data_IF_290828219085
#
_entry.id   IF_290828219085
#
_cell.length_a   1.000
_cell.length_b   1.000
_cell.length_c   1.000
_cell.angle_alpha   90.00
_cell.angle_beta   90.00
_cell.angle_gamma   90.00
#
_symmetry.space_group_name_H-M   'P 1'
#
loop_
_entity.id
_entity.type
_entity.pdbx_description
1 polymer ?
#
# COMPACT_ATOMS: atom_id res chain seq x y z
N UNK A 1 -2.64 22.40 -1.66
CA UNK A 1 -4.08 22.75 -0.79
C UNK A 1 -4.02 21.42 0.50
N UNK A 2 -4.40 21.91 1.89
CA UNK A 2 -4.09 21.30 3.08
C UNK A 2 -5.42 20.02 2.97
N UNK A 3 -5.26 19.21 3.50
CA UNK A 3 -6.08 17.73 3.52
C UNK A 3 -6.60 18.22 4.97
N UNK A 4 -7.95 17.71 5.48
CA UNK A 4 -8.69 18.35 6.59
C UNK A 4 -8.32 17.53 7.38
N UNK A 5 -8.54 15.70 6.89
CA UNK A 5 -8.81 14.63 7.90
C UNK A 5 -8.95 13.56 7.17
N UNK A 6 -9.79 12.69 7.92
CA UNK A 6 -9.95 11.28 7.80
C UNK A 6 -11.74 11.25 8.04
N UNK A 7 -12.41 10.60 7.16
CA UNK A 7 -13.67 10.25 8.01
C UNK A 7 -14.07 8.54 7.70
N UNK A 8 -13.63 7.71 8.81
CA UNK A 8 -13.77 6.69 8.58
C UNK A 8 -16.12 6.57 8.94
N UNK A 9 -16.25 5.31 7.90
CA UNK A 9 -17.70 4.80 7.81
C UNK A 9 -17.72 4.26 8.76
N UNK A 10 -18.61 3.36 9.26
CA UNK A 10 -19.30 2.29 10.21
C UNK A 10 -17.92 1.45 10.35
N UNK A 11 -17.61 1.24 11.35
CA UNK A 11 -16.05 0.14 11.34
C UNK A 11 -17.03 -1.11 12.16
N UNK A 12 -16.70 -2.09 11.68
CA UNK A 12 -17.03 -3.13 11.69
C UNK A 12 -16.07 -4.54 12.22
N UNK A 13 -16.61 -4.56 13.60
CA UNK A 13 -15.34 -5.36 14.30
C UNK A 13 -16.20 -6.84 15.04
N UNK A 14 -15.15 -7.94 13.89
CA UNK A 14 -15.57 -8.87 14.31
C UNK A 14 -14.65 -9.87 15.29
N UNK A 15 -14.66 -10.84 16.26
CA UNK A 15 -14.23 -11.03 17.27
C UNK A 15 -14.16 -12.76 17.48
N UNK A 16 -13.01 -13.28 17.42
CA UNK A 16 -12.82 -14.85 17.00
C UNK A 16 -11.75 -15.46 18.13
N UNK A 17 -12.58 -16.11 18.87
CA UNK A 17 -11.31 -16.64 19.87
C UNK A 17 -10.83 -18.34 18.83
N UNK A 18 -9.32 -18.77 19.84
CA UNK A 18 -8.61 -19.85 18.84
C UNK A 18 -9.17 -21.12 19.79
N UNK A 19 -10.50 -22.34 19.11
CA UNK A 19 -10.48 -23.21 19.66
C UNK A 19 -10.02 -24.70 19.18
N UNK A 20 -8.69 -25.23 19.43
CA UNK A 20 -7.97 -26.21 18.90
C UNK A 20 -7.23 -25.76 17.89
N UNK A 21 -7.70 -25.99 16.35
CA UNK A 21 -7.30 -25.94 15.17
C UNK A 21 -7.84 -24.66 14.68
N UNK A 22 -9.25 -24.16 14.79
CA UNK A 22 -10.27 -23.17 14.35
C UNK A 22 -10.41 -21.91 15.36
N UNK A 23 -10.67 -20.72 14.47
CA UNK A 23 -11.09 -19.51 15.03
C UNK A 23 -12.83 -19.59 15.06
N UNK A 24 -13.52 -19.41 16.27
CA UNK A 24 -14.69 -19.62 16.01
C UNK A 24 -15.25 -18.03 16.47
N UNK A 25 -16.28 -16.83 15.54
CA UNK A 25 -16.75 -15.89 16.07
C UNK A 25 -17.32 -15.91 17.00
N UNK A 26 -17.38 -14.84 17.71
CA UNK A 26 -17.96 -14.74 19.35
C UNK A 26 -18.10 -13.72 19.50
N UNK A 27 -18.13 -12.36 18.96
CA UNK A 27 -18.90 -11.01 18.76
C UNK A 27 -18.64 -10.43 17.29
N UNK A 28 -20.02 -9.63 17.09
CA UNK A 28 -20.17 -8.90 15.77
C UNK A 28 -20.32 -7.58 16.70
N UNK A 29 -19.40 -6.37 16.17
CA UNK A 29 -19.69 -5.19 16.94
C UNK A 29 -19.54 -3.93 16.35
N UNK A 30 -20.14 -2.91 16.08
CA UNK A 30 -19.93 -2.21 14.97
C UNK A 30 -19.84 -0.92 15.23
N UNK A 31 -18.82 -0.18 15.29
CA UNK A 31 -18.48 1.45 16.09
C UNK A 31 -18.96 2.37 15.01
N UNK A 32 -19.70 3.46 15.23
CA UNK A 32 -20.45 4.15 14.42
C UNK A 32 -19.49 4.83 13.70
N UNK A 33 -19.64 5.27 12.26
CA UNK A 33 -18.72 6.09 11.62
C UNK A 33 -18.29 7.23 12.50
N UNK A 34 -17.17 7.92 12.70
CA UNK A 34 -16.55 8.96 12.99
C UNK A 34 -15.50 9.98 11.85
N UNK A 35 -15.20 11.03 12.51
CA UNK A 35 -14.29 11.63 11.92
C UNK A 35 -12.87 11.76 12.67
N UNK A 36 -11.83 11.67 11.82
CA UNK A 36 -10.57 12.72 12.55
C UNK A 36 -9.61 13.39 11.72
N UNK A 37 -9.93 14.45 12.67
CA UNK A 37 -9.12 15.56 11.91
C UNK A 37 -7.54 15.36 11.68
N UNK A 38 -6.75 16.28 11.11
CA UNK A 38 -5.57 16.52 10.58
C UNK A 38 -4.52 16.47 11.68
N UNK A 39 -3.70 15.65 12.07
CA UNK A 39 -2.43 15.66 13.04
C UNK A 39 -3.03 15.26 14.38
N UNK A 40 -4.12 14.93 14.65
CA UNK A 40 -5.05 14.28 15.55
C UNK A 40 -5.60 12.93 15.78
N UNK A 41 -5.76 12.56 17.17
CA UNK A 41 -6.16 10.84 17.22
C UNK A 41 -7.35 10.99 17.60
N UNK A 42 -8.51 9.92 16.97
CA UNK A 42 -9.41 9.72 17.40
C UNK A 42 -9.51 8.58 18.30
N UNK A 43 -10.17 8.50 19.88
CA UNK A 43 -10.38 7.11 20.09
C UNK A 43 -11.70 6.93 20.42
N UNK A 44 -12.02 5.62 20.05
CA UNK A 44 -13.28 4.97 20.24
C UNK A 44 -13.12 3.90 21.19
N UNK A 45 -14.15 3.67 22.40
CA UNK A 45 -14.28 2.84 23.33
C UNK A 45 -15.38 2.36 23.59
N UNK A 46 -15.68 1.08 23.49
CA UNK A 46 -16.69 0.37 23.99
C UNK A 46 -16.37 -0.81 24.71
N UNK A 47 -17.81 -1.42 24.91
CA UNK A 47 -17.93 -3.40 25.37
C UNK A 47 -18.37 -3.98 24.54
N UNK A 48 -18.57 -5.60 24.20
CA UNK A 48 -19.53 -5.99 23.52
C UNK A 48 -19.35 -7.67 23.82
N UNK A 49 -20.63 -8.26 24.75
CA UNK A 49 -20.70 -9.19 25.13
C UNK A 49 -20.50 -10.28 24.01
N UNK A 50 -19.64 -11.27 24.11
CA UNK A 50 -19.44 -12.48 23.56
C UNK A 50 -20.09 -13.38 23.86
N UNK A 51 -20.75 -14.29 23.07
CA UNK A 51 -21.47 -15.31 23.15
C UNK A 51 -21.48 -16.71 21.89
N UNK A 52 -21.54 -18.11 23.11
CA UNK A 52 -20.70 -19.04 22.02
C UNK A 52 -19.35 -19.44 22.46
N UNK A 53 -19.28 -18.77 23.45
CA UNK A 53 -17.50 -18.83 23.97
C UNK A 53 -17.53 -20.26 25.15
N UNK A 54 -16.97 -21.07 24.67
CA UNK A 54 -15.97 -22.08 26.22
C UNK A 54 -15.52 -21.25 27.17
N UNK A 55 -16.18 -20.47 27.92
CA UNK A 55 -15.40 -19.35 29.02
C UNK A 55 -15.01 -20.41 30.16
N UNK A 56 -15.52 -21.42 30.89
CA UNK A 56 -14.66 -22.54 31.89
C UNK A 56 -13.68 -23.38 30.95
N UNK A 57 -13.86 -23.57 30.08
CA UNK A 57 -12.05 -24.17 29.17
C UNK A 57 -11.05 -22.85 28.97
N UNK A 58 -11.93 -21.98 28.40
CA UNK A 58 -10.66 -20.64 28.27
C UNK A 58 -9.62 -20.00 29.72
N UNK A 59 -10.68 -20.30 30.66
CA UNK A 59 -10.59 -20.25 31.75
C UNK A 59 -9.86 -21.02 32.40
N UNK A 60 -9.67 -22.76 32.86
CA UNK A 60 -9.12 -23.38 33.24
C UNK A 60 -7.50 -23.33 32.41
N UNK A 61 -7.86 -22.99 30.95
CA UNK A 61 -6.83 -22.96 30.21
C UNK A 61 -5.36 -21.89 30.88
N UNK A 62 -6.01 -21.06 30.45
CA UNK A 62 -5.39 -19.75 31.50
C UNK A 62 -4.72 -20.04 33.38
N UNK A 63 -5.75 -20.80 33.89
CA UNK A 63 -5.38 -20.85 35.06
C UNK A 63 -4.13 -21.72 34.99
N UNK A 64 -4.26 -23.08 34.17
CA UNK A 64 -3.05 -24.20 33.85
C UNK A 64 -1.56 -23.83 33.35
N UNK A 65 -1.84 -22.44 33.13
CA UNK A 65 -0.74 -21.80 32.30
C UNK A 65 -0.01 -21.50 30.53
N UNK A 66 -1.40 -22.29 30.44
CA UNK A 66 -1.96 -22.30 28.90
C UNK A 66 -2.39 -20.53 28.03
N UNK A 67 -1.63 -20.09 27.24
CA UNK A 67 -2.50 -18.99 26.61
C UNK A 67 -4.01 -19.19 25.53
N UNK A 68 -5.32 -18.45 26.23
CA UNK A 68 -6.21 -18.04 25.71
C UNK A 68 -5.46 -17.07 24.26
N UNK A 69 -5.88 -17.39 22.61
CA UNK A 69 -5.46 -16.97 22.39
C UNK A 69 -6.80 -16.51 21.33
N UNK A 70 -7.17 -14.67 21.45
CA UNK A 70 -8.23 -14.07 20.52
C UNK A 70 -7.78 -13.34 19.41
N UNK A 71 -8.54 -13.54 18.42
CA UNK A 71 -8.46 -12.59 16.73
C UNK A 71 -9.32 -11.48 17.21
N UNK A 72 -9.25 -10.37 16.43
CA UNK A 72 -10.13 -9.61 15.99
C UNK A 72 -9.87 -8.98 14.64
N UNK A 73 -10.74 -9.14 13.72
CA UNK A 73 -10.76 -8.32 13.01
C UNK A 73 -11.82 -7.41 12.62
N UNK A 74 -11.02 -6.45 11.65
CA UNK A 74 -11.69 -5.28 11.45
C UNK A 74 -12.09 -4.58 9.90
N UNK A 75 -12.76 -3.79 10.02
CA UNK A 75 -13.75 -3.89 8.23
C UNK A 75 -13.71 -2.03 8.28
N UNK A 76 -13.30 -1.63 7.30
CA UNK A 76 -13.85 -0.06 6.95
C UNK A 76 -13.81 0.69 5.73
N UNK A 77 -14.82 1.60 5.73
CA UNK A 77 -14.42 2.85 4.39
C UNK A 77 -13.41 3.85 5.31
N UNK A 78 -12.96 4.23 4.45
CA UNK A 78 -12.20 5.27 4.70
C UNK A 78 -11.98 6.51 3.58
N UNK A 79 -12.65 7.78 3.72
CA UNK A 79 -12.71 8.49 2.90
C UNK A 79 -11.93 10.48 3.25
N UNK A 80 -11.49 10.51 2.52
CA UNK A 80 -10.41 11.77 2.25
C UNK A 80 -11.15 12.75 2.34
N UNK A 81 -11.33 13.90 3.01
CA UNK A 81 -12.43 15.16 2.77
C UNK A 81 -11.17 16.41 2.82
N UNK A 82 -11.64 16.67 1.44
CA UNK A 82 -11.09 17.53 0.50
C UNK A 82 -11.84 19.01 0.61
N UNK A 83 -11.73 19.81 0.52
CA UNK A 83 -12.26 21.25 0.19
C UNK A 83 -13.24 20.89 -1.22
N UNK A 84 -14.34 21.16 -0.79
CA UNK A 84 -14.98 21.07 -1.95
C UNK A 84 -15.26 21.96 -3.26
N UNK A 85 -14.58 22.33 -4.25
CA UNK A 85 -14.20 23.23 -5.13
C UNK A 85 -15.91 23.58 -5.97
N UNK A 86 -16.51 24.36 -5.60
CA UNK A 86 -17.78 24.83 -6.12
C UNK A 86 -17.68 25.22 -8.02
N UNK A 87 -18.37 24.34 -8.03
CA UNK A 87 -19.04 23.87 -9.46
C UNK A 87 -19.48 25.04 -10.19
N UNK A 88 -18.21 24.92 -11.38
CA UNK A 88 -18.49 25.73 -12.29
C UNK A 88 -20.61 25.59 -13.03
N UNK A 89 -20.78 26.48 -13.56
CA UNK A 89 -22.32 26.40 -14.04
C UNK A 89 -21.62 26.40 -15.53
N UNK A 90 -22.71 25.62 -16.45
CA UNK A 90 -22.72 25.83 -17.80
C UNK A 90 -23.75 24.69 -17.99
N UNK A 91 -24.98 25.76 -18.50
CA UNK A 91 -26.09 25.87 -19.42
C UNK A 91 -25.41 25.50 -20.40
N UNK A 92 -26.34 24.35 -21.49
CA UNK A 92 -26.31 24.05 -22.94
C UNK A 92 -27.68 23.36 -22.65
N UNK A 93 -28.50 24.52 -23.83
CA UNK A 93 -29.46 24.11 -23.90
C UNK A 93 -29.61 22.66 -25.10
N UNK A 94 -31.12 22.04 -24.58
CA UNK A 94 -31.78 21.48 -25.50
C UNK A 94 -31.89 21.11 -26.88
N UNK A 95 -31.41 20.04 -27.86
CA UNK A 95 -32.82 19.25 -29.01
C UNK A 95 -31.96 18.63 -29.23
N UNK A 96 -32.82 17.46 -29.23
CA UNK A 96 -33.48 15.69 -30.61
C UNK A 96 -32.41 15.70 -31.93
N UNK A 97 -32.46 14.75 -31.69
CA UNK A 97 -32.58 13.44 -33.20
C UNK A 97 -31.86 12.15 -32.46
N UNK A 98 -33.30 11.03 -32.68
CA UNK A 98 -33.15 9.70 -32.56
C UNK A 98 -32.52 9.22 -33.88
N UNK A 99 -31.32 8.72 -34.33
CA UNK A 99 -31.20 7.93 -34.48
C UNK A 99 -30.40 6.46 -34.25
N UNK A 100 -30.77 5.00 -34.53
CA UNK A 100 -30.34 4.31 -34.09
C UNK A 100 -28.79 3.87 -34.71
N UNK A 101 -28.10 3.76 -34.21
CA UNK A 101 -26.65 3.20 -34.08
C UNK A 101 -26.33 1.75 -34.16
N UNK A 102 -25.53 1.22 -35.16
CA UNK A 102 -25.59 -0.51 -34.87
C UNK A 102 -24.29 -0.64 -33.91
N UNK A 103 -24.43 -1.90 -33.32
CA UNK A 103 -23.67 -2.23 -32.07
C UNK A 103 -21.96 -2.58 -32.74
N UNK A 104 -21.13 -2.00 -32.26
CA UNK A 104 -19.64 -2.36 -32.78
C UNK A 104 -19.19 -3.36 -32.10
N UNK A 105 -18.24 -4.04 -33.07
CA UNK A 105 -18.01 -5.33 -32.48
C UNK A 105 -17.13 -5.67 -31.41
N UNK A 106 -16.77 -7.09 -30.74
CA UNK A 106 -16.31 -7.27 -29.68
C UNK A 106 -14.95 -6.61 -29.84
N UNK A 107 -14.40 -5.87 -28.63
CA UNK A 107 -13.20 -5.14 -28.77
C UNK A 107 -11.87 -6.56 -28.42
N UNK A 108 -11.04 -6.80 -28.83
CA UNK A 108 -10.02 -7.57 -28.47
C UNK A 108 -9.74 -7.28 -27.16
N UNK A 109 -9.35 -8.12 -26.41
CA UNK A 109 -8.53 -7.58 -24.77
C UNK A 109 -7.39 -6.89 -25.35
N UNK A 110 -7.51 -5.77 -24.78
CA UNK A 110 -6.33 -4.69 -24.42
C UNK A 110 -5.03 -5.38 -23.73
N UNK A 111 -3.78 -5.60 -24.18
CA UNK A 111 -2.74 -6.20 -23.04
C UNK A 111 -2.67 -5.51 -22.07
N UNK A 112 -2.61 -5.90 -20.76
CA UNK A 112 -2.63 -5.63 -19.79
C UNK A 112 -1.10 -4.71 -19.56
N UNK A 113 -1.62 -3.26 -19.34
CA UNK A 113 0.10 -2.61 -19.70
C UNK A 113 1.33 -3.28 -18.25
N UNK A 114 0.88 -3.89 -17.25
CA UNK A 114 1.39 -4.31 -16.76
C UNK A 114 2.75 -5.51 -16.66
N UNK A 115 2.08 -6.18 -17.91
CA UNK A 115 2.97 -7.21 -18.81
C UNK A 115 4.13 -6.75 -19.30
N UNK A 116 4.19 -5.24 -19.60
CA UNK A 116 5.12 -4.85 -20.23
C UNK A 116 6.12 -4.02 -19.52
N UNK A 117 5.97 -3.86 -18.15
CA UNK A 117 6.37 -2.89 -17.16
C UNK A 117 8.45 -3.05 -17.47
N UNK A 118 8.83 -4.31 -17.40
CA UNK A 118 9.74 -4.54 -17.86
C UNK A 118 10.69 -3.37 -19.31
N UNK A 119 9.50 -3.16 -19.82
CA UNK A 119 10.16 -2.21 -21.16
C UNK A 119 9.99 -0.86 -20.87
N UNK A 120 9.31 -0.57 -19.36
CA UNK A 120 9.46 0.84 -19.10
C UNK A 120 10.66 1.22 -18.11
N UNK A 121 11.38 -0.01 -17.72
CA UNK A 121 12.52 0.17 -16.24
C UNK A 121 13.46 -0.28 -17.10
N UNK A 122 14.17 1.13 -17.71
CA UNK A 122 15.63 0.75 -17.73
C UNK A 122 16.96 0.31 -16.73
N UNK A 123 16.50 0.40 -15.61
CA UNK A 123 17.50 0.80 -13.98
C UNK A 123 16.91 -0.43 -13.60
N UNK A 124 17.49 -1.44 -13.04
CA UNK A 124 17.40 -2.47 -12.05
C UNK A 124 17.76 -1.90 -10.50
N UNK A 125 17.37 -2.04 -9.75
CA UNK A 125 17.64 -1.76 -8.47
C UNK A 125 18.99 -2.69 -7.35
N UNK A 126 19.72 -1.59 -7.32
CA UNK A 126 20.72 -2.58 -6.62
C UNK A 126 20.97 -2.02 -5.40
N UNK A 127 21.80 -2.12 -4.67
CA UNK A 127 21.71 -1.63 -3.28
C UNK A 127 22.31 -0.17 -2.89
N UNK A 128 22.79 0.57 -3.98
CA UNK A 128 23.38 2.29 -4.36
C UNK A 128 22.64 2.67 -4.98
N UNK A 129 21.41 2.11 -6.34
CA UNK A 129 21.01 3.53 -7.25
C UNK A 129 19.10 3.30 -6.42
N UNK A 130 19.28 3.38 -5.25
CA UNK A 130 17.89 3.33 -4.92
C UNK A 130 16.57 4.28 -5.24
N UNK A 131 17.23 5.70 -5.25
CA UNK A 131 16.83 7.17 -5.38
C UNK A 131 16.16 7.22 -6.97
N UNK A 132 17.37 6.51 -7.68
CA UNK A 132 17.37 6.59 -9.21
C UNK A 132 16.47 5.57 -9.45
N UNK A 133 16.33 4.57 -8.81
CA UNK A 133 15.12 3.51 -9.17
C UNK A 133 13.50 4.01 -9.15
N UNK A 134 13.81 4.45 -7.44
CA UNK A 134 12.56 4.65 -7.05
C UNK A 134 11.62 6.01 -8.15
N UNK A 135 12.77 6.32 -8.32
CA UNK A 135 12.22 7.76 -8.97
C UNK A 135 11.87 7.56 -10.96
N UNK A 136 11.96 6.12 -11.27
CA UNK A 136 11.49 5.88 -12.67
C UNK A 136 10.24 4.94 -12.73
N UNK A 137 10.22 3.76 -11.30
CA UNK A 137 9.07 2.90 -10.90
C UNK A 137 7.75 3.57 -10.63
N UNK A 138 8.26 4.95 -9.69
CA UNK A 138 7.08 5.38 -8.76
C UNK A 138 6.15 5.93 -9.79
N UNK A 139 6.69 6.81 -11.31
CA UNK A 139 5.58 7.59 -11.72
C UNK A 139 4.50 6.61 -11.96
N UNK A 140 5.29 5.29 -13.07
CA UNK A 140 4.92 4.36 -13.89
C UNK A 140 3.50 3.81 -13.04
N UNK A 141 4.09 2.97 -11.57
CA UNK A 141 3.10 2.93 -10.74
C UNK A 141 1.85 3.98 -10.43
N UNK A 142 2.35 5.64 -10.13
CA UNK A 142 0.62 6.33 -10.44
C UNK A 142 0.50 5.90 -11.90
N UNK A 143 0.69 5.95 -12.93
CA UNK A 143 0.13 6.34 -14.05
C UNK A 143 -0.43 4.92 -14.43
N UNK A 144 -0.45 3.77 -13.79
CA UNK A 144 -1.15 2.67 -13.88
C UNK A 144 -2.01 2.63 -13.08
N UNK A 145 -2.04 3.44 -11.66
CA UNK A 145 -3.31 3.64 -10.48
C UNK A 145 -3.25 2.24 -9.52
N UNK A 146 -2.30 1.85 -9.67
CA UNK A 146 -1.36 1.10 -8.53
C UNK A 146 -1.02 1.48 -7.36
N UNK A 147 -0.66 2.63 -7.31
CA UNK A 147 -0.14 3.36 -6.31
C UNK A 147 -0.57 2.47 -4.63
N UNK A 148 -2.37 2.18 -4.60
CA UNK A 148 -3.12 1.67 -3.30
C UNK A 148 -2.21 0.57 -3.02
N UNK A 149 -1.91 -0.43 -4.56
CA UNK A 149 -0.97 -1.93 -3.53
C UNK A 149 0.04 -2.12 -3.32
N UNK A 150 0.87 -0.21 -3.23
CA UNK A 150 2.20 -0.44 -2.85
C UNK A 150 2.29 -0.05 -0.96
N UNK A 151 0.99 1.28 -1.08
CA UNK A 151 1.08 2.08 0.07
C UNK A 151 -0.13 1.54 1.38
N UNK A 152 -0.30 0.49 0.96
CA UNK A 152 -1.07 -0.35 1.66
C UNK A 152 -2.97 0.11 2.03
N UNK A 153 -3.45 0.84 1.31
CA UNK A 153 -4.66 1.37 0.80
C UNK A 153 -5.52 0.75 0.43
N UNK A 154 -5.61 -0.47 -0.45
CA UNK A 154 -5.91 -1.42 -1.17
C UNK A 154 -5.48 -2.47 -0.55
N UNK A 155 -6.38 -3.16 0.61
CA UNK A 155 -6.49 -4.08 1.27
C UNK A 155 -7.20 -5.49 0.29
N UNK A 156 -6.42 -6.70 0.35
CA UNK A 156 -7.76 -7.92 -0.18
C UNK A 156 -8.76 -7.74 0.39
N UNK A 157 -9.45 -8.16 -0.52
CA UNK A 157 -11.09 -7.69 -0.25
C UNK A 157 -11.36 -10.09 0.39
N UNK A 158 -12.58 -10.09 0.90
CA UNK A 158 -12.36 -11.57 1.39
C UNK A 158 -12.86 -12.52 0.61
N UNK A 159 -11.85 -13.33 0.51
CA UNK A 159 -12.08 -14.60 -0.59
C UNK A 159 -13.13 -15.27 -1.00
N UNK A 160 -13.80 -14.96 -0.50
CA UNK A 160 -15.19 -15.86 0.35
C UNK A 160 -16.08 -14.94 0.65
N UNK A 161 -17.55 -14.95 -0.19
CA UNK A 161 -18.82 -14.02 1.05
C UNK A 161 -20.42 -15.32 0.78
N UNK A 162 -20.94 -14.88 1.42
CA UNK A 162 -21.94 -15.69 1.81
C UNK A 162 -23.37 -15.28 0.37
N UNK A 163 -23.42 -16.10 -0.17
CA UNK A 163 -24.55 -16.00 -1.03
C UNK A 163 -25.74 -15.78 -0.62
N UNK A 164 -26.38 -15.02 -0.81
CA UNK A 164 -28.08 -14.09 0.33
C UNK A 164 -29.42 -15.28 -0.39
N UNK A 165 -28.76 -16.08 -1.61
CA UNK A 165 -30.09 -16.64 -2.24
C UNK A 165 -30.02 -18.51 -2.12
N UNK A 166 -28.63 -18.83 -1.92
CA UNK A 166 -28.64 -20.37 -1.86
C UNK A 166 -27.96 -20.92 0.00
N UNK A 167 -27.63 -19.31 0.48
CA UNK A 167 -26.69 -19.77 1.85
C UNK A 167 -25.95 -20.74 2.05
N UNK A 168 -24.94 -20.42 1.03
CA UNK A 168 -23.91 -21.32 0.39
C UNK A 168 -22.44 -20.38 0.67
N UNK A 169 -21.32 -20.44 0.96
CA UNK A 169 -20.07 -20.04 0.65
C UNK A 169 -20.33 -19.83 -0.53
N UNK A 170 -19.31 -18.84 -1.36
CA UNK A 170 -19.04 -18.68 -2.81
C UNK A 170 -17.90 -17.77 -3.40
N UNK A 171 -16.86 -18.25 -3.98
CA UNK A 171 -15.64 -17.27 -3.93
C UNK A 171 -16.44 -15.74 -4.50
N UNK A 172 -15.41 -15.21 -3.78
CA UNK A 172 -15.79 -13.11 -4.27
C UNK A 172 -14.75 -13.13 -5.78
N UNK A 173 -15.47 -12.84 -6.70
CA UNK A 173 -14.54 -12.14 -7.71
C UNK A 173 -13.82 -10.96 -7.75
N UNK A 174 -13.88 -10.15 -6.59
CA UNK A 174 -13.29 -8.99 -6.38
C UNK A 174 -12.12 -9.36 -5.95
N UNK A 175 -11.67 -10.66 -5.05
CA UNK A 175 -10.89 -10.75 -4.72
C UNK A 175 -9.60 -11.22 -5.82
N UNK A 176 -10.26 -12.38 -6.68
CA UNK A 176 -9.72 -12.63 -7.69
C UNK A 176 -8.82 -11.68 -8.74
N UNK A 177 -9.97 -10.76 -8.51
CA UNK A 177 -9.26 -9.48 -9.36
C UNK A 177 -8.48 -8.59 -8.89
N UNK A 178 -8.76 -8.55 -7.81
CA UNK A 178 -7.39 -7.66 -6.91
C UNK A 178 -6.35 -8.98 -6.57
N UNK A 179 -6.09 -9.81 -6.08
CA UNK A 179 -4.83 -10.85 -6.60
C UNK A 179 -4.46 -11.06 -7.85
N UNK A 180 -5.19 -10.79 -9.00
CA UNK A 180 -4.10 -10.34 -10.29
C UNK A 180 -3.78 -9.41 -10.50
N UNK A 181 -4.18 -8.37 -10.22
CA UNK A 181 -3.76 -7.39 -10.09
C UNK A 181 -2.12 -6.82 -9.14
N UNK A 182 -2.06 -7.50 -8.34
CA UNK A 182 -1.39 -7.52 -7.09
C UNK A 182 0.15 -8.65 -7.13
N UNK A 183 -0.22 -9.73 -8.03
CA UNK A 183 0.38 -10.36 -8.78
C UNK A 183 1.27 -10.09 -9.72
N UNK A 184 0.55 -9.80 -10.85
CA UNK A 184 0.93 -8.70 -11.80
C UNK A 184 2.15 -7.43 -11.38
N UNK A 185 1.79 -6.75 -10.22
CA UNK A 185 2.77 -5.72 -9.67
C UNK A 185 3.70 -6.23 -9.08
N UNK A 186 3.48 -7.54 -8.18
CA UNK A 186 4.26 -8.37 -7.78
C UNK A 186 5.57 -9.09 -8.83
N UNK A 187 5.17 -9.29 -10.19
CA UNK A 187 6.20 -9.63 -11.08
C UNK A 187 6.92 -8.44 -11.46
N UNK A 188 6.46 -7.56 -11.60
CA UNK A 188 6.98 -6.07 -12.18
C UNK A 188 7.92 -5.79 -11.05
N UNK A 189 7.64 -5.83 -9.65
CA UNK A 189 8.92 -5.36 -9.08
C UNK A 189 9.97 -5.75 -8.87
N UNK A 190 9.38 -7.60 -9.41
CA UNK A 190 10.68 -8.44 -9.09
C UNK A 190 11.46 -7.90 -10.07
N UNK A 191 10.81 -7.95 -11.39
CA UNK A 191 11.79 -7.94 -12.70
C UNK A 191 12.40 -6.24 -12.95
N UNK A 192 11.96 -5.87 -11.91
CA UNK A 192 13.03 -4.57 -11.22
C UNK A 192 13.88 -4.50 -10.87
N UNK A 193 14.18 -6.06 -10.17
CA UNK A 193 15.18 -5.90 -8.75
C UNK A 193 16.56 -6.66 -9.77
N UNK A 194 17.69 -6.42 -9.15
CA UNK A 194 19.07 -7.55 -9.39
C UNK A 194 18.48 -8.81 -8.40
N UNK A 195 19.03 -10.06 -8.95
CA UNK A 195 19.45 -11.24 -8.35
C UNK A 195 19.59 -11.00 -6.78
N UNK A 196 20.33 -10.34 -6.37
CA UNK A 196 20.86 -9.71 -5.16
C UNK A 196 19.97 -9.41 -4.01
N UNK A 197 19.21 -7.97 -4.75
CA UNK A 197 17.76 -7.15 -4.09
C UNK A 197 16.72 -8.69 -3.98
N UNK A 198 16.24 -9.39 -4.98
CA UNK A 198 15.69 -10.38 -4.94
C UNK A 198 15.54 -11.34 -3.54
N UNK A 199 17.01 -11.33 -3.20
CA UNK A 199 16.85 -12.63 -2.55
C UNK A 199 16.70 -11.92 -1.25
N UNK A 200 16.59 -10.39 -1.01
CA UNK A 200 15.96 -9.65 0.38
C UNK A 200 13.91 -9.55 0.45
N UNK A 201 13.74 -9.95 -0.64
CA UNK A 201 12.51 -9.81 -0.88
C UNK A 201 11.77 -11.18 -1.04
N UNK A 202 12.77 -12.45 -0.64
CA UNK A 202 11.97 -14.02 -0.77
C UNK A 202 10.73 -14.06 0.81
N UNK A 203 9.53 -14.38 0.16
CA UNK A 203 9.07 -14.77 1.28
C UNK A 203 7.53 -13.53 1.30
N UNK A 204 7.96 -12.45 0.84
CA UNK A 204 6.85 -11.55 0.33
C UNK A 204 5.85 -12.06 -0.20
N UNK A 205 5.03 -12.39 -0.03
CA UNK A 205 3.75 -13.04 -0.55
C UNK A 205 2.49 -12.12 -1.48
N UNK A 206 2.69 -10.45 -1.36
CA UNK A 206 2.09 -9.23 -1.96
C UNK A 206 2.99 -8.36 -2.31
N UNK A 207 2.74 -7.05 -3.29
CA UNK A 207 3.58 -6.25 -3.53
C UNK A 207 3.58 -5.04 -2.61
N UNK A 208 2.68 -5.44 -1.96
CA UNK A 208 2.61 -4.10 -0.98
C UNK A 208 3.94 -4.39 0.14
N UNK A 209 4.29 -6.02 0.77
CA UNK A 209 5.37 -6.78 1.62
C UNK A 209 6.89 -6.68 0.91
N UNK A 210 6.95 -6.67 -0.28
CA UNK A 210 7.96 -6.39 -1.55
C UNK A 210 8.47 -5.12 -1.13
N UNK A 211 7.51 -3.83 -1.47
CA UNK A 211 7.99 -2.72 -1.41
C UNK A 211 8.37 -1.72 -0.27
N UNK A 212 7.61 -2.37 0.70
CA UNK A 212 7.88 -1.35 2.33
C UNK A 212 9.58 -2.47 2.98
N UNK A 213 9.90 -3.53 2.35
CA UNK A 213 10.82 -4.27 2.79
C UNK A 213 12.08 -3.32 1.54
N UNK A 214 11.64 -2.86 0.70
CA UNK A 214 12.49 -2.35 -0.55
C UNK A 214 12.78 -0.94 0.14
N UNK A 215 11.66 -0.09 0.94
CA UNK A 215 12.01 0.80 1.32
C UNK A 215 12.22 1.31 2.74
N UNK A 216 12.29 0.14 3.61
CA UNK A 216 12.98 -0.09 4.95
C UNK A 216 14.51 0.10 4.54
N UNK A 217 15.24 -1.22 3.85
CA UNK A 217 16.08 -1.54 3.40
C UNK A 217 17.15 -0.46 2.90
N UNK A 218 16.55 0.12 2.35
CA UNK A 218 17.71 1.07 1.26
C UNK A 218 16.88 2.57 1.06
N UNK A 219 15.85 2.68 1.42
CA UNK A 219 15.61 4.22 1.65
C UNK A 219 16.22 5.34 2.76
N UNK A 220 16.35 4.17 3.90
CA UNK A 220 16.94 5.15 5.00
C UNK A 220 18.53 5.29 4.77
N UNK A 221 19.18 3.98 4.65
CA UNK A 221 20.53 4.35 4.37
C UNK A 221 21.10 5.50 2.89
N UNK A 222 20.27 5.67 1.56
CA UNK A 222 20.45 6.46 0.67
C UNK A 222 19.87 7.56 1.31
N UNK A 223 19.00 8.01 2.32
CA UNK A 223 18.98 9.49 2.78
C UNK A 223 19.97 9.69 4.08
N UNK A 224 20.22 8.92 4.73
CA UNK A 224 21.45 9.23 5.33
C UNK A 224 22.86 9.57 4.13
N UNK A 225 23.09 8.46 3.43
CA UNK A 225 24.24 9.16 2.49
C UNK A 225 23.92 10.44 1.86
N UNK A 226 23.04 10.61 1.33
CA UNK A 226 22.63 11.78 0.61
C UNK A 226 22.89 13.30 1.71
N UNK A 227 22.94 13.23 2.78
CA UNK A 227 23.07 13.60 4.06
C UNK A 227 24.52 13.74 4.05
N UNK A 228 25.14 12.64 4.38
CA UNK A 228 26.63 12.63 4.58
C UNK A 228 26.88 13.54 3.33
N UNK A 229 27.20 13.22 2.41
CA UNK A 229 27.77 13.79 1.05
C UNK A 229 27.30 15.45 1.36
N UNK A 230 26.09 15.90 1.57
CA UNK A 230 25.96 17.10 1.76
C UNK A 230 26.56 17.79 2.67
N UNK A 231 26.93 17.45 4.42
CA UNK A 231 27.60 17.58 5.20
C UNK A 231 29.00 17.85 4.90
N UNK A 232 29.72 16.71 3.51
CA UNK A 232 31.03 16.60 3.15
C UNK A 232 31.05 17.81 2.67
N UNK A 233 30.43 18.01 1.68
CA UNK A 233 30.48 19.66 0.70
C UNK A 233 30.58 20.97 1.45
N UNK A 234 29.64 20.78 2.52
CA UNK A 234 29.68 22.06 3.62
C UNK A 234 31.10 22.11 4.24
N UNK A 235 31.52 21.08 4.44
CA UNK A 235 32.70 20.91 5.56
C UNK A 235 33.85 21.00 4.25
N UNK A 236 34.18 21.01 3.23
CA UNK A 236 35.06 21.12 2.51
C UNK A 236 35.54 22.69 2.77
N UNK A 237 37.02 22.45 3.30
CA UNK A 237 37.53 23.71 3.34
C UNK A 237 38.82 23.82 2.53
N UNK A 238 39.33 25.07 1.77
CA UNK A 238 40.44 24.79 1.15
C UNK A 238 41.78 24.33 1.94
N UNK A 239 41.80 24.92 3.30
CA UNK A 239 42.35 24.78 4.74
C UNK A 239 44.22 24.85 3.75
N UNK A 240 45.33 23.98 4.49
CA UNK A 240 46.31 24.51 3.63
C UNK A 240 46.68 23.52 2.25
N UNK A 241 45.40 23.00 1.54
CA UNK A 241 45.38 22.43 0.56
C UNK A 241 45.19 22.85 -0.83
N UNK A 242 46.28 22.26 -1.73
CA UNK A 242 46.27 22.68 -2.70
C UNK A 242 45.01 22.92 -3.86
N UNK A 243 44.31 24.48 -4.00
CA UNK A 243 43.90 24.54 -4.85
C UNK A 243 42.40 23.42 -6.08
N UNK A 244 44.06 22.89 -6.32
CA UNK A 244 43.53 21.69 -7.39
C UNK A 244 43.25 20.43 -6.50
N UNK A 245 43.60 20.25 -5.68
CA UNK A 245 42.92 19.07 -4.77
C UNK A 245 41.77 19.45 -4.00
N UNK A 246 41.35 20.40 -3.43
CA UNK A 246 40.00 20.81 -3.22
C UNK A 246 38.98 20.89 -4.33
N UNK A 247 39.30 21.34 -5.81
CA UNK A 247 38.79 21.22 -6.93
C UNK A 247 38.27 20.10 -7.13
N UNK A 248 39.14 18.86 -6.94
CA UNK A 248 38.80 17.50 -7.24
C UNK A 248 38.04 16.84 -5.75
N UNK A 249 38.50 17.30 -5.06
CA UNK A 249 37.65 16.76 -3.60
C UNK A 249 35.57 16.95 -3.90
N UNK A 250 35.93 18.28 -4.13
CA UNK A 250 34.35 18.72 -4.18
C UNK A 250 33.73 18.32 -5.31
N UNK A 251 34.82 17.79 -6.77
CA UNK A 251 34.09 17.48 -7.65
C UNK A 251 33.97 15.67 -8.09
N UNK A 252 34.81 14.94 -6.84
CA UNK A 252 34.31 13.74 -6.16
C UNK A 252 33.27 13.44 -5.73
N UNK A 253 32.75 14.79 -5.00
CA UNK A 253 31.75 14.56 -3.70
C UNK A 253 30.45 14.82 -4.90
N UNK A 254 30.57 15.27 -5.07
CA UNK A 254 29.32 16.00 -6.11
C UNK A 254 29.00 14.74 -7.51
N UNK A 255 30.03 13.96 -7.92
CA UNK A 255 29.80 12.91 -8.59
C UNK A 255 28.98 12.02 -8.19
N UNK A 256 29.98 11.75 -6.14
CA UNK A 256 29.29 11.05 -5.53
C UNK A 256 27.82 10.69 -5.64
N UNK A 257 27.43 12.30 -5.49
CA UNK A 257 25.91 12.61 -5.12
C UNK A 257 25.31 12.42 -6.44
N UNK A 258 25.56 13.04 -7.38
CA UNK A 258 24.79 12.65 -8.62
C UNK A 258 24.59 10.97 -8.70
N UNK A 259 25.67 10.06 -8.34
CA UNK A 259 25.20 8.43 -8.24
C UNK A 259 24.80 8.06 -7.59
N UNK A 260 24.48 8.94 -6.67
CA UNK A 260 23.25 7.98 -5.90
C UNK A 260 21.84 9.13 -5.62
N UNK A 261 21.87 9.58 -6.73
CA UNK A 261 20.31 10.94 -6.75
C UNK A 261 19.53 9.98 -8.31
#
# INVERSE_FOLDING_TARGET
>A
MPFNGLRYDNVNLTFFYNYGAHFLPIAHYTVHGFYQGMGKTAHKRDVTNTHGFPWVDASDAVSNGSMAVFRVELSTKISFLFPLEPPLSTAVDSSTSAATNPLPPPTAPSPNPLTQIHHFLSIKLTSKNYLLWRTQILPLIKGLRLLSYIDGTNWPPPSHHLNAESNTIVPNPAFSQWEQQDNLLMSALLNSLTEEVVRLVVGASTSHAIWSTLESDFASPSQACIMQFRLQLQNIKQGDSSFQSYLQQAKSVADELAATG
#
